data_IF_265050050477
#
_entry.id   IF_265050050477
#
_cell.length_a   1.000
_cell.length_b   1.000
_cell.length_c   1.000
_cell.angle_alpha   90.00
_cell.angle_beta   90.00
_cell.angle_gamma   90.00
#
_symmetry.space_group_name_H-M   'P 1'
#
loop_
_entity.id
_entity.type
_entity.pdbx_description
1 polymer ?
#
# COMPACT_ATOMS: atom_id res chain seq x y z
N UNK A 1 10.35 11.35 -8.98
CA UNK A 1 10.56 12.07 -8.02
C UNK A 1 10.44 12.82 -7.76
N UNK A 2 11.71 13.95 -7.30
CA UNK A 2 12.08 15.09 -7.05
C UNK A 2 11.62 15.87 -7.40
N UNK A 3 12.10 15.99 -9.18
CA UNK A 3 10.89 16.87 -10.52
C UNK A 3 9.59 17.15 -10.00
N UNK A 4 9.33 15.80 -9.27
CA UNK A 4 7.64 15.64 -9.36
C UNK A 4 7.11 16.19 -8.11
N UNK A 5 8.11 16.82 -7.12
CA UNK A 5 7.44 17.02 -5.79
C UNK A 5 7.61 15.93 -5.27
N UNK A 6 7.28 14.64 -5.33
CA UNK A 6 7.38 13.55 -4.52
C UNK A 6 8.15 13.59 -3.35
N UNK A 7 7.66 12.91 -2.08
CA UNK A 7 8.14 12.59 -1.01
C UNK A 7 8.08 11.07 -0.70
N UNK A 8 7.23 10.41 -1.06
CA UNK A 8 7.07 8.96 -1.93
C UNK A 8 6.71 8.12 -2.64
N UNK A 9 7.45 7.50 -3.19
CA UNK A 9 6.84 6.92 -4.50
C UNK A 9 7.25 5.47 -4.78
N UNK A 10 6.85 4.72 -5.86
CA UNK A 10 7.65 3.72 -6.12
C UNK A 10 7.65 3.64 -8.08
N UNK A 11 8.35 2.57 -8.74
CA UNK A 11 8.48 2.42 -9.71
C UNK A 11 7.17 1.73 -9.97
N UNK A 12 6.32 1.94 -11.07
CA UNK A 12 5.00 1.61 -11.73
C UNK A 12 5.51 -0.10 -11.83
N UNK A 13 4.25 -0.85 -11.90
CA UNK A 13 4.36 -1.91 -12.27
C UNK A 13 3.74 -2.13 -13.36
N UNK A 14 4.65 -3.01 -14.40
CA UNK A 14 3.89 -3.62 -15.74
C UNK A 14 2.51 -3.86 -15.97
N UNK A 15 1.96 -3.53 -16.66
CA UNK A 15 0.71 -4.63 -16.64
C UNK A 15 0.71 -5.67 -16.92
N UNK A 16 2.00 -6.36 -17.48
CA UNK A 16 2.28 -7.61 -17.66
C UNK A 16 2.16 -8.26 -16.02
N UNK A 17 3.16 -7.84 -14.89
CA UNK A 17 3.27 -8.26 -14.19
C UNK A 17 2.37 -9.38 -13.07
N UNK A 18 2.36 -10.25 -12.44
CA UNK A 18 1.86 -11.35 -11.65
C UNK A 18 1.34 -10.97 -10.54
N UNK A 19 0.65 -11.21 -9.83
CA UNK A 19 0.27 -10.64 -8.44
C UNK A 19 -0.01 -9.60 -8.70
N UNK A 20 -0.70 -8.29 -8.95
CA UNK A 20 -0.86 -6.89 -8.72
C UNK A 20 -1.99 -7.36 -7.88
N UNK A 21 -1.92 -6.39 -6.85
CA UNK A 21 -3.02 -5.97 -5.60
C UNK A 21 -3.69 -5.24 -5.56
N UNK A 22 -2.76 -4.01 -5.81
CA UNK A 22 -3.72 -2.24 -5.86
C UNK A 22 -3.10 -1.86 -7.35
N UNK A 23 -4.45 -1.71 -7.84
CA UNK A 23 -4.35 -1.24 -9.34
C UNK A 23 -3.57 0.40 -9.33
N UNK A 24 -4.07 1.05 -8.33
CA UNK A 24 -3.02 2.41 -8.32
C UNK A 24 -1.37 1.68 -8.67
N UNK A 25 -0.72 0.93 -8.56
CA UNK A 25 0.31 0.15 -8.77
C UNK A 25 0.69 0.51 -10.32
N UNK A 26 0.05 0.11 -11.09
CA UNK A 26 -0.01 -0.15 -12.72
C UNK A 26 0.40 0.92 -13.44
N UNK A 27 1.13 1.05 -14.18
CA UNK A 27 1.74 1.90 -15.22
C UNK A 27 0.90 2.19 -16.02
N UNK A 28 0.81 3.71 -16.08
CA UNK A 28 -0.09 4.38 -17.12
C UNK A 28 1.00 4.86 -18.29
N UNK A 29 1.13 4.28 -19.55
CA UNK A 29 2.21 4.27 -20.61
C UNK A 29 2.27 5.90 -21.50
N UNK A 30 0.77 6.40 -20.72
CA UNK A 30 0.91 7.86 -21.55
C UNK A 30 1.34 8.80 -20.40
N UNK A 31 1.58 8.91 -19.41
CA UNK A 31 2.38 9.59 -17.92
C UNK A 31 3.47 9.37 -17.70
N UNK A 32 3.97 10.27 -17.29
CA UNK A 32 5.51 10.23 -16.59
C UNK A 32 5.09 10.11 -14.91
N UNK A 33 3.80 10.28 -14.48
CA UNK A 33 3.60 9.80 -13.25
C UNK A 33 2.08 9.87 -12.77
N UNK A 34 1.62 9.57 -11.96
CA UNK A 34 0.51 9.41 -11.15
C UNK A 34 0.49 9.09 -9.57
N UNK A 35 -0.30 9.91 -9.03
CA UNK A 35 -0.61 10.18 -7.97
C UNK A 35 -2.37 9.47 -7.08
N UNK A 36 -3.19 8.68 -8.02
CA UNK A 36 -4.42 8.30 -8.01
C UNK A 36 -5.16 7.43 -9.33
N UNK A 37 -5.87 6.40 -8.85
CA UNK A 37 -6.34 5.54 -9.57
C UNK A 37 -7.97 6.09 -9.39
N UNK A 38 -8.64 5.80 -10.41
CA UNK A 38 -9.84 5.64 -10.84
C UNK A 38 -10.36 4.19 -11.10
N UNK A 39 -11.64 3.76 -10.34
CA UNK A 39 -11.54 1.88 -10.26
C UNK A 39 -13.07 1.82 -9.88
N UNK A 40 -13.96 1.48 -10.48
CA UNK A 40 -15.27 0.92 -10.52
C UNK A 40 -15.66 -0.57 -10.21
N UNK A 41 -14.56 -1.40 -10.88
CA UNK A 41 -14.39 -2.54 -10.10
C UNK A 41 -13.71 -3.58 -9.54
N UNK A 42 -13.79 -3.94 -8.14
CA UNK A 42 -13.40 -4.57 -7.46
C UNK A 42 -14.02 -4.18 -6.13
N UNK A 43 -12.99 -4.58 -5.02
CA UNK A 43 -13.28 -4.48 -3.55
C UNK A 43 -13.61 -3.04 -3.05
N UNK A 44 -12.68 -2.66 -3.70
CA UNK A 44 -12.16 -1.20 -3.58
C UNK A 44 -12.73 -0.39 -4.68
N UNK A 45 -13.82 0.66 -4.50
CA UNK A 45 -14.51 1.40 -5.40
C UNK A 45 -13.87 2.85 -5.32
N UNK A 46 -12.83 3.66 -6.12
CA UNK A 46 -11.62 4.40 -6.24
C UNK A 46 -13.03 5.90 -6.84
N UNK A 47 -13.27 7.14 -6.37
CA UNK A 47 -14.15 7.76 -7.11
C UNK A 47 -13.20 9.68 -7.00
N UNK A 48 -13.94 10.71 -7.03
CA UNK A 48 -13.03 11.46 -6.86
C UNK A 48 -13.45 12.06 -5.79
N UNK A 49 -14.32 10.99 -4.94
CA UNK A 49 -14.40 11.53 -3.20
C UNK A 49 -13.06 10.79 -2.72
N UNK A 50 -12.24 9.31 -3.35
CA UNK A 50 -11.40 8.94 -2.74
C UNK A 50 -10.44 8.96 -2.16
N UNK A 51 -9.67 10.24 -1.68
CA UNK A 51 -8.78 10.64 -1.24
C UNK A 51 -7.70 9.98 -0.14
N UNK A 52 -8.38 9.02 0.15
CA UNK A 52 -7.29 7.70 1.03
C UNK A 52 -6.33 6.91 -0.29
N UNK A 53 -5.86 5.99 0.57
CA UNK A 53 -4.82 4.70 0.49
C UNK A 53 -6.49 3.24 0.08
N UNK A 54 -5.90 2.49 -1.23
CA UNK A 54 -5.26 2.52 -1.98
C UNK A 54 -5.63 3.91 -3.26
N UNK A 55 -6.66 4.42 -3.31
CA UNK A 55 -7.06 4.97 -4.36
C UNK A 55 -6.50 6.34 -5.04
N UNK A 56 -5.74 6.85 -3.75
CA UNK A 56 -4.63 8.66 -3.91
C UNK A 56 -3.74 8.32 -2.48
N UNK A 57 -2.40 8.77 -3.10
CA UNK A 57 -1.77 9.12 -2.44
C UNK A 57 -1.24 7.67 -1.43
N UNK A 58 -1.04 7.07 -2.37
CA UNK A 58 -0.59 5.77 -1.87
C UNK A 58 0.73 4.65 -2.52
N UNK A 59 1.87 4.32 -2.18
CA UNK A 59 2.40 3.37 -2.79
C UNK A 59 2.53 2.22 -1.97
N UNK A 60 2.81 0.87 -2.66
CA UNK A 60 3.17 -0.65 -2.35
C UNK A 60 4.54 -0.61 -1.89
N UNK A 61 3.82 -1.41 -0.73
CA UNK A 61 5.16 -1.72 0.38
C UNK A 61 6.46 -2.42 -0.33
N UNK A 62 6.51 -2.81 -1.71
CA UNK A 62 7.47 -3.57 -2.53
C UNK A 62 8.32 -2.84 -3.02
N UNK A 63 8.44 -1.73 -3.49
CA UNK A 63 9.64 -0.94 -3.82
C UNK A 63 9.73 0.59 -3.93
N UNK A 64 9.33 0.96 -2.37
CA UNK A 64 9.07 2.20 -1.82
C UNK A 64 10.86 2.93 -2.06
N UNK A 65 10.45 4.36 -2.91
CA UNK A 65 11.48 5.39 -2.61
C UNK A 65 10.94 7.21 -2.02
N UNK A 66 11.64 7.25 -0.74
CA UNK A 66 11.50 8.20 -0.06
C UNK A 66 12.45 9.50 -0.13
N UNK A 67 11.75 10.38 0.55
CA UNK A 67 12.91 11.53 1.09
C UNK A 67 13.41 11.11 2.19
N UNK A 68 14.31 11.81 2.43
CA UNK A 68 14.95 11.72 3.41
C UNK A 68 14.37 12.10 4.97
N UNK A 69 13.32 12.93 4.68
CA UNK A 69 12.56 13.30 6.25
C UNK A 69 11.26 12.25 6.20
N UNK A 70 10.53 11.83 4.94
CA UNK A 70 9.66 10.82 4.90
C UNK A 70 10.07 8.89 5.25
N UNK A 71 11.32 9.28 4.97
CA UNK A 71 12.46 7.70 5.42
C UNK A 71 12.53 7.60 6.88
N UNK A 72 12.53 8.89 7.50
CA UNK A 72 13.38 8.87 8.88
C UNK A 72 11.53 8.78 9.58
N UNK A 73 10.24 8.96 9.19
CA UNK A 73 9.04 9.11 9.46
C UNK A 73 8.65 7.53 9.37
N UNK A 74 9.35 6.91 8.35
CA UNK A 74 8.74 5.31 8.15
C UNK A 74 8.89 4.58 8.67
N UNK A 75 10.50 4.85 9.13
CA UNK A 75 11.39 4.05 10.19
C UNK A 75 11.13 3.76 11.34
N UNK A 76 10.29 5.06 11.86
CA UNK A 76 9.98 4.69 13.12
C UNK A 76 8.38 4.65 13.13
N UNK A 77 8.16 4.51 11.72
CA UNK A 77 6.81 3.54 11.95
C UNK A 77 6.57 1.86 11.46
N UNK A 78 7.77 1.66 10.51
CA UNK A 78 7.99 0.11 10.92
C UNK A 78 9.21 -0.42 12.22
N UNK A 79 7.67 -1.31 13.00
CA UNK A 79 8.52 -1.56 14.49
C UNK A 79 8.93 -3.46 13.42
N UNK A 80 10.11 -3.74 14.70
CA UNK A 80 10.98 -5.02 14.50
C UNK A 80 9.92 -6.10 15.04
N UNK A 81 8.36 -6.06 14.93
CA UNK A 81 7.91 -7.23 15.28
C UNK A 81 6.94 -7.40 14.08
N UNK A 82 7.20 -7.07 12.67
CA UNK A 82 6.18 -7.25 11.37
C UNK A 82 7.17 -7.87 10.56
N UNK A 83 6.69 -9.54 10.56
CA UNK A 83 7.00 -10.59 9.63
C UNK A 83 6.89 -10.39 8.07
N UNK A 84 5.55 -10.08 8.43
CA UNK A 84 5.05 -9.21 6.79
C UNK A 84 4.36 -8.05 7.38
N UNK A 85 5.06 -7.52 6.68
CA UNK A 85 4.21 -5.73 6.81
C UNK A 85 3.34 -5.37 5.54
N UNK A 86 2.59 -6.05 5.10
CA UNK A 86 1.21 -6.16 4.28
C UNK A 86 -0.12 -5.29 5.11
N UNK A 87 -0.26 -4.16 4.74
CA UNK A 87 -1.11 -3.57 5.33
C UNK A 87 -0.55 -1.99 6.04
N UNK A 88 0.37 -2.04 6.35
CA UNK A 88 1.37 -1.07 6.88
C UNK A 88 1.69 0.33 5.96
N UNK A 89 1.72 -0.49 4.29
CA UNK A 89 1.54 0.86 3.36
C UNK A 89 0.23 1.73 3.70
N UNK A 90 -1.03 1.43 3.59
CA UNK A 90 -1.96 2.46 4.22
C UNK A 90 -1.42 3.09 5.35
N UNK A 91 -0.72 3.71 5.99
CA UNK A 91 -0.29 4.63 6.68
C UNK A 91 1.01 4.79 6.28
N UNK A 92 2.19 4.26 5.17
CA UNK A 92 3.01 5.32 4.67
C UNK A 92 2.57 6.92 4.24
N UNK A 93 1.71 6.96 3.69
CA UNK A 93 1.36 8.95 3.28
C UNK A 93 0.86 9.61 4.52
N UNK A 94 1.34 8.95 5.75
CA UNK A 94 1.47 9.53 6.56
C UNK A 94 2.80 10.34 7.23
N UNK A 95 3.31 9.92 6.60
CA UNK A 95 5.41 10.18 6.87
C UNK A 95 5.39 11.59 6.06
N UNK A 96 4.61 11.78 4.68
CA UNK A 96 4.80 12.58 3.49
C UNK A 96 5.01 14.28 4.41
N UNK A 97 5.64 15.07 4.25
CA UNK A 97 5.07 16.28 4.71
C UNK A 97 4.02 16.91 3.87
N UNK A 98 3.19 17.28 4.24
CA UNK A 98 1.94 17.87 3.54
C UNK A 98 0.44 16.75 3.19
N UNK A 99 0.65 17.20 1.83
CA UNK A 99 -0.91 16.94 1.76
C UNK A 99 -0.62 15.56 0.45
N UNK A 100 -0.73 13.93 1.36
CA UNK A 100 -0.63 12.99 0.68
C UNK A 100 -0.85 12.74 -0.64
N UNK A 101 -1.87 13.12 -0.99
CA UNK A 101 -2.32 13.51 -2.35
C UNK A 101 -2.08 14.02 -3.41
N UNK A 102 -0.90 14.78 -3.07
CA UNK A 102 0.36 15.28 -3.78
C UNK A 102 1.85 14.97 -3.85
N UNK A 103 2.21 13.99 -3.05
CA UNK A 103 3.23 13.67 -2.30
C UNK A 103 3.30 12.95 -2.23
N UNK A 104 2.45 11.76 -2.91
CA UNK A 104 2.80 10.47 -2.67
C UNK A 104 2.31 10.09 -4.03
N UNK A 105 2.96 8.87 -4.99
CA UNK A 105 2.83 8.20 -6.21
C UNK A 105 3.50 7.53 -6.47
N UNK A 106 3.03 6.88 -7.73
CA UNK A 106 3.53 6.53 -8.66
C UNK A 106 4.53 6.60 -10.28
N UNK A 107 5.73 6.50 -10.17
CA UNK A 107 6.18 7.03 -11.53
C UNK A 107 5.99 6.03 -12.33
N UNK A 108 5.75 6.84 -13.42
CA UNK A 108 5.06 5.66 -14.84
C UNK A 108 6.27 5.78 -15.31
N UNK A 109 7.07 6.58 -16.11
CA UNK A 109 8.52 6.96 -17.01
C UNK A 109 9.42 5.51 -16.54
N UNK A 110 9.45 5.08 -14.89
CA UNK A 110 10.60 4.47 -14.88
C UNK A 110 9.47 3.33 -14.41
N UNK A 111 9.34 1.58 -14.32
CA UNK A 111 8.88 0.99 -14.11
C UNK A 111 9.64 -0.74 -14.35
N UNK A 112 9.12 -1.40 -13.24
CA UNK A 112 9.28 -2.82 -12.72
C UNK A 112 8.43 -3.74 -13.61
N UNK A 113 8.48 -5.07 -13.55
CA UNK A 113 7.79 -6.45 -13.82
C UNK A 113 8.12 -7.13 -12.68
N UNK A 114 7.07 -7.14 -11.78
CA UNK A 114 6.88 -7.97 -10.77
C UNK A 114 6.42 -9.21 -10.90
N UNK A 115 7.45 -10.06 -10.72
CA UNK A 115 6.92 -11.97 -10.70
C UNK A 115 5.76 -13.11 -9.44
N UNK A 116 5.32 -11.71 -8.56
CA UNK A 116 4.26 -12.39 -7.52
C UNK A 116 5.23 -13.98 -7.12
N UNK A 117 6.53 -13.66 -6.74
CA UNK A 117 7.15 -14.81 -6.07
C UNK A 117 7.33 -14.72 -4.87
N UNK A 118 6.17 -15.55 -4.04
CA UNK A 118 6.12 -15.85 -2.47
C UNK A 118 7.61 -15.96 -2.14
N UNK A 119 7.74 -15.21 -0.99
CA UNK A 119 9.75 -15.33 -0.46
C UNK A 119 9.30 -15.92 1.39
N UNK A 120 7.93 -15.97 1.28
CA UNK A 120 7.35 -16.76 2.58
C UNK A 120 6.64 -17.93 2.29
N UNK A 121 6.67 -19.02 2.87
CA UNK A 121 5.56 -19.89 2.98
C UNK A 121 5.49 -21.19 2.40
N UNK A 122 6.88 -21.17 1.82
CA UNK A 122 7.27 -23.01 0.56
C UNK A 122 6.17 -22.49 -0.22
N UNK A 123 7.01 -23.92 -1.19
CA UNK A 123 7.56 -23.66 -2.95
C UNK A 123 6.44 -23.09 -3.67
N UNK A 124 7.10 -22.11 -4.64
CA UNK A 124 6.76 -21.23 -5.60
C UNK A 124 7.21 -21.42 -6.95
N UNK A 125 6.87 -21.81 -8.42
CA UNK A 125 7.16 -23.24 -9.14
C UNK A 125 8.31 -23.01 -10.28
N UNK A 126 9.32 -23.78 -9.69
CA UNK A 126 9.57 -24.84 -10.90
C UNK A 126 9.42 -25.41 -10.70
N UNK A 127 8.56 -26.29 -11.72
CA UNK A 127 8.38 -27.08 -12.33
C UNK A 127 8.94 -28.86 -11.62
N UNK A 128 8.01 -29.25 -10.92
CA UNK A 128 8.11 -30.41 -10.39
C UNK A 128 7.23 -31.41 -11.37
N UNK A 129 8.14 -31.36 -12.77
CA UNK A 129 7.97 -32.95 -13.80
C UNK A 129 8.07 -33.93 -12.88
N UNK A 130 7.03 -34.88 -12.74
CA UNK A 130 7.17 -35.92 -11.81
C UNK A 130 7.89 -36.36 -10.77
N UNK A 131 7.41 -36.52 -9.53
CA UNK A 131 7.73 -38.03 -8.84
C UNK A 131 6.11 -38.07 -8.37
N UNK A 132 5.44 -39.24 -8.80
CA UNK A 132 4.45 -39.82 -7.94
C UNK A 132 5.09 -40.00 -6.71
N UNK A 133 4.11 -40.03 -5.40
CA UNK A 133 3.92 -40.84 -4.63
C UNK A 133 4.59 -40.29 -3.13
N UNK A 134 4.25 -40.56 -1.83
CA UNK A 134 4.29 -40.10 -0.21
C UNK A 134 3.99 -38.77 -0.15
N UNK A 135 3.27 -38.66 0.95
CA UNK A 135 2.70 -37.57 2.14
C UNK A 135 1.68 -36.32 2.18
N UNK A 136 0.90 -36.59 1.11
CA UNK A 136 -0.29 -35.98 1.51
C UNK A 136 -0.65 -36.24 2.92
N UNK A 137 -0.57 -35.55 3.98
CA UNK A 137 -1.18 -35.48 5.30
C UNK A 137 -0.72 -34.41 5.97
N UNK A 138 0.83 -34.02 5.85
CA UNK A 138 1.04 -33.22 7.45
C UNK A 138 1.80 -31.63 6.89
N UNK A 139 0.99 -31.01 5.85
CA UNK A 139 1.55 -29.76 5.74
C UNK A 139 0.47 -28.74 5.72
N UNK A 140 0.37 -28.53 7.16
CA UNK A 140 -0.31 -27.11 7.52
C UNK A 140 -0.29 -26.33 6.74
N UNK A 141 -1.42 -25.84 5.75
CA UNK A 141 -0.60 -24.64 4.76
C UNK A 141 0.37 -23.63 5.14
N UNK A 142 1.61 -23.95 5.27
CA UNK A 142 2.10 -23.04 5.96
C UNK A 142 2.20 -21.35 5.37
N UNK A 143 1.60 -21.23 4.18
CA UNK A 143 1.19 -19.97 3.99
C UNK A 143 0.30 -19.21 4.54
N UNK A 144 -0.75 -20.52 4.93
CA UNK A 144 -2.17 -19.83 5.55
C UNK A 144 -1.65 -18.88 7.26
N UNK A 145 -0.79 -20.10 7.86
CA UNK A 145 0.43 -19.71 8.70
C UNK A 145 0.36 -18.27 9.01
N UNK A 146 1.50 -18.20 7.84
CA UNK A 146 2.05 -17.01 7.62
C UNK A 146 1.06 -15.54 7.59
N UNK A 147 0.05 -15.91 6.23
CA UNK A 147 -1.01 -14.93 6.13
C UNK A 147 -1.62 -15.08 8.01
N UNK A 148 -1.83 -15.86 8.83
CA UNK A 148 -2.66 -15.63 9.95
C UNK A 148 -1.69 -14.87 10.99
N UNK A 149 -0.59 -14.81 10.78
CA UNK A 149 0.57 -14.40 11.52
C UNK A 149 0.64 -13.08 11.21
N UNK A 150 0.74 -12.71 9.94
CA UNK A 150 0.48 -11.08 9.10
C UNK A 150 -0.51 -10.20 9.58
N UNK A 151 -1.80 -11.48 9.71
CA UNK A 151 -2.75 -10.84 9.97
C UNK A 151 -2.83 -9.96 11.67
N UNK A 152 -1.94 -11.04 12.26
CA UNK A 152 -2.36 -10.74 14.00
C UNK A 152 -1.29 -9.65 13.99
N UNK A 153 -0.20 -9.55 13.27
CA UNK A 153 0.79 -8.47 12.93
C UNK A 153 0.20 -6.95 12.98
N UNK A 154 -0.71 -7.10 11.99
CA UNK A 154 -1.47 -5.82 11.56
C UNK A 154 -2.28 -5.40 12.51
N UNK A 155 -3.18 -6.43 13.34
CA UNK A 155 -3.85 -5.75 14.52
C UNK A 155 -2.97 -5.36 15.26
N UNK A 156 -2.32 -5.67 15.99
CA UNK A 156 -1.04 -5.39 16.99
C UNK A 156 -0.80 -3.91 16.62
N UNK A 157 -0.11 -3.34 14.90
CA UNK A 157 0.21 -2.36 14.64
C UNK A 157 -0.76 -1.44 14.73
N UNK A 158 -2.08 -1.82 14.69
CA UNK A 158 -3.40 -1.13 14.16
C UNK A 158 -3.77 -0.72 15.84
N UNK A 159 -4.01 -1.63 16.93
CA UNK A 159 -4.31 -0.90 18.34
C UNK A 159 -3.04 -0.16 18.60
N UNK A 160 -1.87 -0.23 18.48
CA UNK A 160 -0.64 0.66 18.55
C UNK A 160 -0.55 1.76 17.79
N UNK A 161 -1.03 2.01 16.76
CA UNK A 161 -1.36 3.25 16.06
C UNK A 161 -2.90 3.86 16.68
N UNK A 162 -3.88 3.35 17.28
CA UNK A 162 -4.84 3.76 17.74
C UNK A 162 -4.32 4.47 19.22
N UNK A 163 -4.12 3.73 19.96
CA UNK A 163 -3.38 4.26 20.98
C UNK A 163 -2.25 5.47 20.98
N UNK A 164 -1.49 5.18 20.18
CA UNK A 164 -1.09 6.21 20.04
C UNK A 164 -1.91 7.51 19.26
N UNK A 165 -2.27 7.78 18.94
CA UNK A 165 -3.73 8.38 18.56
C UNK A 165 -4.39 9.03 19.88
N UNK A 166 -4.44 8.15 20.56
CA UNK A 166 -5.77 8.47 22.11
C UNK A 166 -4.56 9.07 22.98
N UNK A 167 -3.15 8.97 23.04
CA UNK A 167 -2.25 9.62 24.28
C UNK A 167 -1.90 10.66 23.89
N UNK A 168 -1.64 11.26 22.41
CA UNK A 168 -1.39 12.29 22.12
C UNK A 168 -2.70 13.29 21.60
N UNK A 169 -2.76 13.86 23.10
CA UNK A 169 -4.38 14.86 22.62
C UNK A 169 -4.16 15.93 22.11
N UNK A 170 -2.38 16.44 21.33
CA UNK A 170 -2.23 17.48 20.63
C UNK A 170 -2.67 17.02 19.18
N UNK A 171 -2.57 15.52 19.16
CA UNK A 171 -3.16 14.61 17.74
C UNK A 171 -3.97 15.43 16.73
N UNK A 172 -3.77 15.97 15.69
CA UNK A 172 -4.98 16.19 14.49
C UNK A 172 -4.27 15.30 13.50
N UNK A 173 -5.56 14.42 13.22
CA UNK A 173 -5.60 13.63 11.82
C UNK A 173 -5.46 14.64 10.80
N UNK A 174 -4.45 14.87 9.85
CA UNK A 174 -4.28 16.20 8.70
C UNK A 174 -5.02 15.30 7.70
N UNK A 175 -5.61 14.28 7.70
CA UNK A 175 -6.73 13.63 6.25
C UNK A 175 -7.69 13.61 7.02
N UNK A 176 -8.10 13.90 8.16
CA UNK A 176 -9.52 13.91 8.66
C UNK A 176 -10.62 15.24 8.09
N UNK A 177 -9.60 16.33 8.05
CA UNK A 177 -10.34 17.64 8.01
C UNK A 177 -10.65 17.85 6.18
N UNK A 178 -9.79 17.29 5.49
CA UNK A 178 -10.03 17.40 3.82
C UNK A 178 -11.84 16.63 3.99
N UNK A 179 -11.71 15.09 4.17
CA UNK A 179 -13.08 14.69 4.09
C UNK A 179 -14.11 15.64 4.65
N UNK A 180 -14.15 16.36 5.80
CA UNK A 180 -15.34 17.05 6.56
C UNK A 180 -15.44 18.26 5.79
N UNK A 181 -14.74 18.58 5.32
CA UNK A 181 -14.86 19.87 4.51
C UNK A 181 -15.57 19.55 3.14
N UNK A 182 -15.20 18.49 2.39
CA UNK A 182 -15.71 18.04 1.05
C UNK A 182 -17.32 17.42 0.85
N UNK A 183 -17.53 16.99 1.98
CA UNK A 183 -19.10 16.36 2.67
C UNK A 183 -19.62 17.27 2.22
N UNK A 184 -19.33 18.57 2.82
CA UNK A 184 -20.05 19.92 3.06
C UNK A 184 -20.18 20.58 1.58
N UNK A 185 -19.31 20.08 1.06
CA UNK A 185 -18.89 21.23 -0.34
C UNK A 185 -20.03 20.16 -1.41
N UNK A 186 -20.00 18.48 -1.67
CA UNK A 186 -21.11 17.73 -2.37
C UNK A 186 -22.00 18.51 -2.01
N UNK A 187 -22.42 18.20 -0.61
CA UNK A 187 -24.15 18.39 0.01
C UNK A 187 -24.37 19.72 -0.83
N UNK A 188 -24.39 20.48 -1.09
CA UNK A 188 -23.88 21.90 -1.77
C UNK A 188 -24.50 22.25 -3.30
N UNK A 189 -23.57 21.48 -4.10
CA UNK A 189 -24.15 21.04 -5.25
C UNK A 189 -25.29 20.49 -5.73
N UNK A 190 -25.73 21.55 -6.35
CA UNK A 190 -27.24 21.31 -7.11
C UNK A 190 -27.20 20.04 -8.14
N UNK A 191 -28.08 19.24 -8.01
CA UNK A 191 -28.04 18.28 -9.33
C UNK A 191 -27.96 18.73 -10.68
#
# INVERSE_FOLDING_TARGET
>A
MKSEGLEISQPALDPNSTGIHHRITIRKRTKKFHRRVYDIRGNVKCSDASEGPPCTGFVEGMAPVFSRSAWHCAWHLIQNDLVHGWGMDMKLGYCAQGDRTKKVGVIDSEYVVHQGIQTLGGLSPRKASNSEDSMKKHAVDMRSEIRRQSTSELQIFKKRWEQAVEEDKDWVDPFQRNQRRKRRHSQRRPT
#
